data_IF_771727756511
#
_entry.id   IF_771727756511
#
_cell.length_a   1.000
_cell.length_b   1.000
_cell.length_c   1.000
_cell.angle_alpha   90.00
_cell.angle_beta   90.00
_cell.angle_gamma   90.00
#
_symmetry.space_group_name_H-M   'P 1'
#
loop_
_entity.id
_entity.type
_entity.pdbx_description
1 polymer ?
#
# COMPACT_ATOMS: atom_id res chain seq x y z
N UNK A 1 -24.32 38.15 -34.48
CA UNK A 1 -24.80 36.80 -33.86
C UNK A 1 -23.35 35.69 -34.08
N UNK A 2 -22.43 36.26 -34.35
CA UNK A 2 -20.90 35.59 -34.20
C UNK A 2 -20.21 35.49 -33.23
N UNK A 3 -20.14 36.71 -31.99
CA UNK A 3 -19.55 36.85 -30.92
C UNK A 3 -19.72 36.22 -30.26
N UNK A 4 -20.73 35.23 -29.60
CA UNK A 4 -21.32 34.81 -28.45
C UNK A 4 -20.89 33.01 -28.67
N UNK A 5 -20.81 32.37 -30.32
CA UNK A 5 -20.26 31.15 -30.43
C UNK A 5 -19.06 31.23 -29.80
N UNK A 6 -18.08 32.21 -30.44
CA UNK A 6 -16.63 31.94 -29.93
C UNK A 6 -15.77 32.29 -28.32
N UNK A 7 -17.14 32.55 -27.75
CA UNK A 7 -17.00 32.80 -25.98
C UNK A 7 -17.54 31.72 -25.95
N UNK A 8 -18.63 30.39 -26.07
CA UNK A 8 -18.73 29.40 -25.76
C UNK A 8 -17.71 27.94 -25.90
N UNK A 9 -17.19 28.50 -27.45
CA UNK A 9 -16.47 27.35 -27.57
C UNK A 9 -14.99 27.37 -26.73
N UNK A 10 -14.42 28.67 -26.77
CA UNK A 10 -13.46 29.08 -25.80
C UNK A 10 -13.59 28.93 -24.12
N UNK A 11 -14.59 28.72 -23.75
CA UNK A 11 -14.76 28.23 -22.53
C UNK A 11 -14.77 26.64 -22.25
N UNK A 12 -15.10 26.14 -23.03
CA UNK A 12 -15.12 24.27 -23.29
C UNK A 12 -14.33 24.23 -23.84
N UNK A 13 -12.82 24.42 -24.36
CA UNK A 13 -11.81 24.45 -24.49
C UNK A 13 -10.92 24.57 -23.77
N UNK A 14 -10.77 25.49 -22.90
CA UNK A 14 -10.43 25.46 -21.47
C UNK A 14 -10.52 24.83 -20.59
N UNK A 15 -12.12 24.40 -20.39
CA UNK A 15 -12.36 23.66 -19.46
C UNK A 15 -12.01 21.84 -19.45
N UNK A 16 -11.70 21.54 -20.97
CA UNK A 16 -11.14 20.55 -21.42
C UNK A 16 -9.74 20.31 -21.06
N UNK A 17 -9.02 21.26 -20.84
CA UNK A 17 -7.41 21.28 -20.76
C UNK A 17 -7.39 20.93 -18.93
N UNK A 18 -8.61 21.16 -18.39
CA UNK A 18 -8.14 21.35 -16.78
C UNK A 18 -7.79 19.96 -16.17
N UNK A 19 -6.95 19.47 -16.31
CA UNK A 19 -6.86 18.16 -15.28
C UNK A 19 -7.40 18.28 -13.81
N UNK A 20 -6.71 18.93 -13.17
CA UNK A 20 -7.00 19.23 -11.90
C UNK A 20 -8.62 19.45 -11.25
N UNK A 21 -9.36 18.94 -11.58
CA UNK A 21 -10.87 19.20 -11.24
C UNK A 21 -11.21 19.45 -9.78
N UNK A 22 -12.18 19.41 -9.43
CA UNK A 22 -12.67 19.21 -8.50
C UNK A 22 -12.48 18.38 -7.76
N UNK A 23 -13.22 17.38 -8.18
CA UNK A 23 -13.03 15.86 -8.11
C UNK A 23 -11.83 15.05 -7.90
N UNK A 24 -10.78 15.67 -8.29
CA UNK A 24 -9.15 15.22 -8.55
C UNK A 24 -8.81 15.64 -7.25
N UNK A 25 -9.28 17.00 -7.25
CA UNK A 25 -8.61 17.83 -5.66
C UNK A 25 -9.22 16.80 -4.44
N UNK A 26 -10.36 17.23 -4.69
CA UNK A 26 -11.28 15.83 -3.58
C UNK A 26 -10.77 14.66 -3.21
N UNK A 27 -10.44 13.79 -4.22
CA UNK A 27 -9.83 12.82 -4.41
C UNK A 27 -8.43 12.82 -3.47
N UNK A 28 -7.83 13.87 -3.99
CA UNK A 28 -5.67 13.51 -3.86
C UNK A 28 -6.31 14.24 -2.14
N UNK A 29 -6.74 14.83 -1.91
CA UNK A 29 -7.39 15.65 -0.25
C UNK A 29 -7.86 14.44 0.23
N UNK A 30 -8.61 13.35 0.25
CA UNK A 30 -9.27 12.22 0.73
C UNK A 30 -7.84 11.19 1.35
N UNK A 31 -7.07 10.96 -0.31
CA UNK A 31 -5.95 10.11 -0.05
C UNK A 31 -4.92 10.52 1.10
N UNK A 32 -4.58 12.00 0.52
CA UNK A 32 -3.33 12.71 1.70
C UNK A 32 -4.16 12.26 3.26
N UNK A 33 -5.47 12.75 3.75
CA UNK A 33 -5.74 12.72 5.13
C UNK A 33 -6.35 11.49 5.36
N UNK A 34 -6.58 10.41 4.53
CA UNK A 34 -6.55 8.71 4.83
C UNK A 34 -5.17 8.28 5.55
N UNK A 35 -4.36 8.35 4.33
CA UNK A 35 -2.89 8.24 4.96
C UNK A 35 -2.59 8.85 6.07
N UNK A 36 -2.73 9.76 6.74
CA UNK A 36 -2.11 10.67 7.63
C UNK A 36 -3.01 10.02 8.94
N UNK A 37 -4.23 9.29 8.43
CA UNK A 37 -4.98 8.63 9.55
C UNK A 37 -4.57 6.96 9.79
N UNK A 38 -4.16 6.59 8.95
CA UNK A 38 -4.05 4.56 9.47
C UNK A 38 -2.73 4.56 9.32
N UNK A 39 -1.77 5.46 8.41
CA UNK A 39 0.07 5.73 8.85
C UNK A 39 0.35 5.90 10.10
N UNK A 40 -0.43 7.23 10.84
CA UNK A 40 -0.52 7.22 12.31
C UNK A 40 -0.90 6.36 13.15
N UNK A 41 -1.56 5.47 13.33
CA UNK A 41 -1.61 4.28 13.43
C UNK A 41 -0.68 3.12 13.79
N UNK A 42 -0.84 2.61 12.14
CA UNK A 42 0.67 1.86 11.62
C UNK A 42 2.18 1.74 12.34
N UNK A 43 2.20 3.45 12.78
CA UNK A 43 3.64 3.88 12.97
C UNK A 43 3.83 3.45 15.44
N UNK A 44 2.46 3.59 15.70
CA UNK A 44 2.75 3.29 16.89
C UNK A 44 2.08 1.91 17.33
N UNK A 45 1.38 0.82 16.33
CA UNK A 45 0.81 -0.48 16.58
C UNK A 45 1.88 -1.42 17.16
N UNK A 46 3.10 -1.73 16.91
CA UNK A 46 3.95 -2.23 17.11
C UNK A 46 4.21 -2.41 18.29
N UNK A 47 4.14 -1.32 18.92
CA UNK A 47 4.53 -0.52 20.61
C UNK A 47 3.60 -0.75 21.25
N UNK A 48 2.09 -0.53 20.81
CA UNK A 48 0.97 -0.85 21.72
C UNK A 48 0.77 -2.39 21.54
N UNK A 49 0.61 -3.58 20.78
CA UNK A 49 0.61 -4.42 20.79
C UNK A 49 2.00 -5.28 22.07
N UNK A 50 3.11 -4.98 21.86
CA UNK A 50 4.24 -5.25 22.57
C UNK A 50 3.87 -4.72 24.37
N UNK A 51 3.58 -3.53 24.35
CA UNK A 51 4.36 -2.95 25.63
C UNK A 51 2.90 -2.54 25.94
N UNK A 52 1.46 -2.60 25.76
CA UNK A 52 0.45 -2.31 26.25
C UNK A 52 -0.86 -3.72 26.33
N UNK A 53 -0.96 -4.72 25.30
CA UNK A 53 -1.59 -5.87 25.02
C UNK A 53 -0.71 -6.94 25.48
N UNK A 54 0.72 -6.95 25.37
CA UNK A 54 1.72 -8.28 25.90
C UNK A 54 1.39 -9.50 24.60
N UNK A 55 1.10 -8.68 23.29
CA UNK A 55 1.00 -9.74 22.41
C UNK A 55 2.55 -10.14 21.43
N UNK A 56 3.02 -10.95 21.38
CA UNK A 56 3.72 -11.66 20.44
C UNK A 56 3.98 -11.51 19.35
N UNK A 57 5.45 -11.17 19.00
CA UNK A 57 5.74 -11.20 17.11
C UNK A 57 4.46 -11.95 16.33
N UNK A 58 4.51 -12.96 16.82
CA UNK A 58 3.39 -13.67 16.05
C UNK A 58 2.02 -12.97 15.62
N UNK A 59 1.81 -12.12 16.92
CA UNK A 59 0.20 -11.86 16.87
C UNK A 59 0.13 -10.70 16.03
N UNK A 60 1.56 -9.83 16.15
CA UNK A 60 1.42 -8.94 15.10
C UNK A 60 1.56 -9.40 13.58
N UNK A 61 2.58 -10.31 13.07
CA UNK A 61 2.46 -10.46 11.93
C UNK A 61 1.01 -11.63 11.74
N UNK A 62 0.39 -12.14 11.95
CA UNK A 62 -1.03 -12.52 12.19
C UNK A 62 -2.01 -11.25 11.60
N UNK A 63 -2.12 -10.04 12.61
CA UNK A 63 -2.74 -9.29 12.51
C UNK A 63 -2.37 -8.03 11.03
N UNK A 64 -1.40 -7.72 10.44
CA UNK A 64 -0.87 -7.23 9.47
C UNK A 64 -1.26 -8.20 7.93
N UNK A 65 -0.54 -9.29 8.35
CA UNK A 65 -0.72 -10.72 7.21
C UNK A 65 -2.16 -10.51 6.69
N UNK A 66 -2.93 -10.83 8.02
CA UNK A 66 -4.98 -10.93 7.70
C UNK A 66 -5.27 -9.56 7.20
N UNK A 67 -4.65 -8.58 7.60
CA UNK A 67 -5.13 -7.21 7.46
C UNK A 67 -5.21 -7.07 5.80
N UNK A 68 -3.98 -7.58 5.85
CA UNK A 68 -3.35 -7.01 3.84
C UNK A 68 -4.45 -8.04 2.73
N UNK A 69 -3.76 -9.23 3.42
CA UNK A 69 -4.59 -10.05 2.88
C UNK A 69 -6.55 -9.87 2.94
N UNK A 70 -7.04 -9.59 3.62
CA UNK A 70 -8.13 -8.71 3.42
C UNK A 70 -8.56 -7.41 2.51
N UNK A 71 -7.71 -6.55 2.52
CA UNK A 71 -7.54 -5.54 1.83
C UNK A 71 -7.46 -5.54 0.16
N UNK A 72 -6.56 -6.53 -0.12
CA UNK A 72 -6.69 -7.59 -1.54
C UNK A 72 -7.62 -8.09 -2.13
N UNK A 73 -8.51 -9.11 -0.86
CA UNK A 73 -9.80 -9.58 -1.17
C UNK A 73 -10.72 -8.57 -1.58
N UNK A 74 -10.76 -7.39 -0.56
CA UNK A 74 -12.21 -6.46 -0.47
C UNK A 74 -12.11 -5.87 -2.12
N UNK A 75 -10.22 -5.13 -2.60
CA UNK A 75 -10.80 -5.10 -3.60
C UNK A 75 -11.64 -5.34 -5.18
N UNK A 76 -11.22 -6.58 -4.79
CA UNK A 76 -12.36 -7.59 -5.69
C UNK A 76 -13.47 -7.25 -5.47
N UNK A 77 -14.22 -7.12 -4.35
CA UNK A 77 -15.45 -7.10 -4.07
C UNK A 77 -15.77 -5.89 -3.91
N UNK A 78 -15.15 -4.84 -4.32
CA UNK A 78 -15.63 -3.48 -3.89
C UNK A 78 -15.86 -3.04 -5.99
N UNK A 79 -14.85 -3.24 -6.25
CA UNK A 79 -14.74 -3.32 -7.85
C UNK A 79 -15.59 -4.07 -8.32
N UNK A 80 -16.23 -5.11 -8.08
CA UNK A 80 -17.28 -5.50 -8.58
C UNK A 80 -18.98 -5.24 -8.54
N UNK A 81 -18.54 -4.55 -7.05
CA UNK A 81 -20.05 -4.09 -6.29
C UNK A 81 -20.31 -2.49 -7.25
N UNK A 82 -19.13 -1.67 -7.03
CA UNK A 82 -19.27 -0.81 -8.00
C UNK A 82 -19.42 -0.75 -9.52
N UNK A 83 -18.96 -1.48 -10.38
CA UNK A 83 -19.70 -1.30 -11.15
C UNK A 83 -20.67 -2.27 -11.58
N UNK A 84 -21.47 -2.91 -10.92
CA UNK A 84 -22.88 -3.56 -10.83
C UNK A 84 -24.00 -2.60 -10.49
N UNK A 85 -23.23 -2.19 -9.28
CA UNK A 85 -24.68 -1.05 -8.99
C UNK A 85 -24.20 0.35 -9.92
N UNK A 86 -22.79 0.99 -10.26
CA UNK A 86 -22.80 2.26 -10.75
C UNK A 86 -22.94 3.68 -10.05
N UNK A 87 -22.79 3.04 -8.64
CA UNK A 87 -23.15 4.29 -7.28
C UNK A 87 -21.40 3.82 -7.00
N UNK A 88 -20.33 5.02 -7.08
CA UNK A 88 -19.33 5.27 -6.35
C UNK A 88 -18.82 5.77 -5.69
N UNK A 89 -19.74 6.73 -5.73
CA UNK A 89 -19.19 8.12 -4.61
C UNK A 89 -19.32 7.70 -3.05
N UNK A 90 -21.28 6.93 -2.99
CA UNK A 90 -21.34 6.34 -2.07
C UNK A 90 -20.57 5.22 -1.21
N UNK A 91 -19.83 4.04 -2.37
CA UNK A 91 -19.34 3.28 -1.63
C UNK A 91 -17.88 3.61 -1.55
N UNK A 92 -17.07 4.72 -1.50
CA UNK A 92 -16.11 5.26 -1.45
C UNK A 92 -15.92 6.03 -0.16
N UNK A 93 -17.23 7.04 0.01
CA UNK A 93 -17.19 7.41 1.72
C UNK A 93 -17.91 6.64 2.64
N UNK A 94 -18.61 5.57 2.11
CA UNK A 94 -18.75 4.57 3.35
C UNK A 94 -17.21 3.69 3.85
N UNK A 95 -16.71 3.41 2.82
CA UNK A 95 -15.36 2.98 3.05
C UNK A 95 -14.56 3.69 3.35
N UNK A 96 -14.59 5.06 3.53
CA UNK A 96 -13.51 5.94 4.02
C UNK A 96 -13.80 6.06 5.51
N UNK A 97 -15.69 6.29 5.65
CA UNK A 97 -16.01 6.14 7.35
C UNK A 97 -15.70 4.97 7.70
N UNK A 98 -15.94 3.76 7.24
CA UNK A 98 -15.35 2.70 8.21
C UNK A 98 -14.12 2.24 8.10
N UNK A 99 -13.29 3.09 7.37
CA UNK A 99 -11.43 2.81 8.00
C UNK A 99 -11.13 3.85 8.66
N UNK A 100 -11.74 5.21 9.31
CA UNK A 100 -11.72 6.42 9.59
C UNK A 100 -11.99 5.86 11.39
N UNK A 101 -13.19 5.23 11.39
CA UNK A 101 -13.92 5.01 12.57
C UNK A 101 -13.40 3.16 13.11
N UNK A 102 -12.83 2.45 12.12
CA UNK A 102 -11.96 1.13 12.34
C UNK A 102 -10.81 1.32 12.64
N UNK A 103 -10.22 2.44 12.12
CA UNK A 103 -8.13 2.24 12.40
C UNK A 103 -8.54 3.33 14.04
N UNK A 104 -9.41 4.27 14.15
CA UNK A 104 -9.54 5.08 15.68
C UNK A 104 -10.11 4.11 16.43
N UNK A 105 -10.92 2.76 16.74
CA UNK A 105 -11.56 2.12 17.66
C UNK A 105 -10.04 1.55 18.16
N UNK A 106 -9.07 1.04 17.68
CA UNK A 106 -7.74 0.98 18.56
C UNK A 106 -7.27 1.57 19.43
N UNK A 107 -8.42 2.74 20.04
CA UNK A 107 -7.94 3.73 21.28
C UNK A 107 -8.65 2.45 22.39
N UNK A 108 -9.61 1.45 21.80
CA UNK A 108 -10.49 0.89 23.16
C UNK A 108 -10.48 -0.33 22.78
N UNK A 109 -9.01 -0.67 22.20
CA UNK A 109 -8.62 -2.50 22.54
C UNK A 109 -7.63 -1.97 23.67
N UNK A 110 -8.65 -3.59 24.01
CA UNK A 110 -8.08 -3.99 25.42
C UNK A 110 -7.45 -5.42 25.39
N UNK A 111 -7.17 -6.36 24.05
CA UNK A 111 -6.84 -7.54 23.40
C UNK A 111 -6.44 -7.33 22.52
N UNK A 112 -5.59 -8.18 22.06
CA UNK A 112 -5.27 -8.44 20.75
C UNK A 112 -6.00 -9.13 19.50
N UNK A 113 -7.32 -9.47 19.87
CA UNK A 113 -8.62 -9.88 19.34
C UNK A 113 -9.41 -8.90 19.15
N UNK A 114 -9.61 -7.56 20.07
CA UNK A 114 -10.12 -6.27 19.09
C UNK A 114 -9.21 -5.61 18.71
N UNK A 115 -7.57 -5.94 18.67
CA UNK A 115 -7.30 -4.98 17.65
C UNK A 115 -6.91 -5.77 16.13
N UNK A 116 -6.88 -7.08 16.33
CA UNK A 116 -7.34 -7.61 14.82
C UNK A 116 -8.64 -7.69 14.25
N UNK A 117 -9.51 -7.43 14.90
CA UNK A 117 -11.18 -6.73 14.06
C UNK A 117 -10.98 -5.57 14.03
N UNK A 118 -10.12 -4.55 14.97
CA UNK A 118 -10.26 -3.67 14.10
C UNK A 118 -9.78 -3.05 12.82
N UNK A 119 -7.75 -3.78 13.31
CA UNK A 119 -7.50 -3.57 11.91
C UNK A 119 -7.64 -3.96 10.65
N UNK A 120 -8.32 -5.46 10.71
CA UNK A 120 -8.83 -6.31 9.66
C UNK A 120 -10.13 -5.56 9.12
N UNK A 121 -11.26 -4.95 9.80
CA UNK A 121 -12.01 -3.80 9.51
C UNK A 121 -12.09 -2.64 8.68
N UNK A 122 -10.63 -1.87 8.99
CA UNK A 122 -10.36 -0.94 8.48
C UNK A 122 -9.46 -1.47 7.01
N UNK A 123 -8.32 -2.92 7.17
CA UNK A 123 -8.16 -3.21 5.97
C UNK A 123 -9.05 -3.62 4.42
N UNK A 124 -10.05 -4.19 4.89
CA UNK A 124 -11.25 -4.37 4.38
C UNK A 124 -12.43 -3.67 3.63
N UNK A 125 -12.44 -2.10 4.82
CA UNK A 125 -13.07 -1.61 3.94
C UNK A 125 -12.20 0.16 3.24
N UNK A 126 -10.85 -0.25 3.38
CA UNK A 126 -9.44 0.56 2.52
C UNK A 126 -9.57 -0.42 1.36
N UNK A 127 -9.63 -2.04 1.29
CA UNK A 127 -9.38 -2.10 0.08
C UNK A 127 -10.74 -2.45 -0.52
N UNK A 128 -12.05 -2.11 0.13
CA UNK A 128 -13.22 -1.97 -0.72
C UNK A 128 -13.60 -0.87 -1.54
N UNK A 129 -13.20 0.56 -0.60
CA UNK A 129 -13.52 1.40 -1.84
C UNK A 129 -12.39 2.19 -2.46
N UNK A 130 -10.82 1.18 -3.02
CA UNK A 130 -9.83 1.48 -3.78
C UNK A 130 -10.59 1.54 -5.15
N UNK A 131 -11.22 0.86 -5.87
CA UNK A 131 -11.87 0.77 -6.88
C UNK A 131 -12.84 1.48 -7.32
N UNK A 132 -13.82 2.07 -6.27
CA UNK A 132 -14.35 2.86 -6.61
C UNK A 132 -14.03 4.56 -6.54
N UNK A 133 -13.05 4.64 -5.63
CA UNK A 133 -12.29 6.04 -5.79
C UNK A 133 -11.60 6.15 -7.21
N UNK A 134 -10.37 4.75 -7.26
CA UNK A 134 -10.03 5.19 -9.11
C UNK A 134 -11.27 5.17 -9.83
N UNK A 135 -12.32 4.89 -9.89
CA UNK A 135 -12.85 4.95 -10.98
C UNK A 135 -13.70 6.26 -10.90
N UNK A 136 -14.05 7.04 -9.76
CA UNK A 136 -14.29 8.06 -9.75
C UNK A 136 -13.15 9.08 -10.62
N UNK A 137 -12.11 9.08 -9.96
CA UNK A 137 -11.11 9.69 -10.85
C UNK A 137 -10.82 9.88 -12.35
N UNK A 138 -11.45 8.41 -12.79
CA UNK A 138 -11.22 8.21 -14.47
C UNK A 138 -12.48 8.56 -14.71
N UNK A 139 -13.72 8.81 -14.51
CA UNK A 139 -14.81 10.03 -14.76
C UNK A 139 -14.60 11.47 -14.41
N UNK A 140 -13.82 11.70 -13.99
CA UNK A 140 -13.83 13.43 -13.59
C UNK A 140 -12.19 13.85 -14.45
N UNK A 141 -12.05 13.11 -15.45
CA UNK A 141 -10.79 13.78 -16.35
C UNK A 141 -10.88 12.85 -17.78
N UNK A 142 -11.00 13.56 -18.97
CA UNK A 142 -10.06 13.21 -20.24
C UNK A 142 -9.13 11.79 -20.30
N UNK A 143 -8.83 11.09 -21.06
CA UNK A 143 -7.82 9.60 -21.01
C UNK A 143 -6.90 10.53 -21.34
N UNK A 144 -6.17 11.35 -22.03
CA UNK A 144 -5.02 12.24 -21.85
C UNK A 144 -4.61 12.82 -20.77
N UNK A 145 -5.39 12.78 -19.70
CA UNK A 145 -5.08 13.25 -18.55
C UNK A 145 -4.69 12.18 -17.38
N UNK A 146 -5.39 10.96 -17.10
CA UNK A 146 -5.62 10.20 -16.20
C UNK A 146 -4.04 10.30 -15.63
N UNK A 147 -2.93 9.60 -16.41
CA UNK A 147 -1.50 9.83 -15.63
C UNK A 147 -1.27 10.87 -14.99
N UNK A 148 -1.54 12.15 -15.12
CA UNK A 148 -1.16 13.60 -14.02
C UNK A 148 -2.58 13.42 -13.19
N UNK A 149 -3.94 12.76 -13.47
CA UNK A 149 -4.69 12.62 -12.08
C UNK A 149 -3.95 11.62 -11.07
N UNK A 150 -3.74 10.88 -11.56
CA UNK A 150 -3.59 9.11 -10.79
C UNK A 150 -2.01 9.71 -9.97
N UNK A 151 -1.30 10.55 -10.73
CA UNK A 151 0.37 11.12 -10.12
C UNK A 151 -0.20 11.78 -9.24
N UNK A 152 -1.12 12.93 -8.92
CA UNK A 152 -1.76 13.60 -7.78
C UNK A 152 -1.86 13.15 -7.38
N UNK A 153 -3.30 12.04 -7.71
CA UNK A 153 -3.46 11.58 -5.84
C UNK A 153 -2.67 10.63 -5.32
N UNK A 154 -1.74 10.03 -6.08
CA UNK A 154 -0.21 9.19 -5.89
C UNK A 154 0.72 10.16 -4.91
N UNK A 155 0.63 11.35 -5.12
CA UNK A 155 1.26 12.22 -4.88
C UNK A 155 1.18 12.71 -2.95
N UNK A 156 -0.47 12.94 -3.20
CA UNK A 156 -1.06 12.94 -2.07
C UNK A 156 -1.03 12.24 -1.23
N UNK A 157 -1.20 11.34 -1.26
CA UNK A 157 -0.96 9.82 -0.59
C UNK A 157 0.29 9.49 -0.21
N UNK A 158 1.35 9.42 -0.96
CA UNK A 158 2.80 9.68 -0.50
C UNK A 158 3.05 10.26 0.23
N UNK A 159 2.58 11.77 0.31
CA UNK A 159 2.62 12.87 1.41
C UNK A 159 2.14 12.70 2.85
N UNK A 160 0.73 12.00 2.98
CA UNK A 160 0.24 11.59 4.04
C UNK A 160 1.07 10.66 4.68
N UNK A 161 1.64 9.66 3.93
CA UNK A 161 2.45 8.06 4.21
C UNK A 161 3.85 8.49 5.11
N UNK A 162 4.55 9.48 4.60
CA UNK A 162 5.73 10.00 4.81
C UNK A 162 5.26 11.15 6.52
N UNK A 163 4.13 12.44 6.45
CA UNK A 163 4.21 12.89 7.67
C UNK A 163 3.13 12.53 8.56
N UNK A 164 2.69 11.49 8.51
CA UNK A 164 1.70 10.50 9.48
C UNK A 164 2.62 10.10 10.68
N UNK A 165 3.83 9.22 10.30
CA UNK A 165 4.75 8.73 11.36
C UNK A 165 5.55 9.78 12.25
N UNK A 166 5.75 11.00 11.61
CA UNK A 166 6.21 12.51 11.88
C UNK A 166 5.29 12.89 12.71
N UNK A 167 4.00 12.64 12.86
CA UNK A 167 3.15 13.08 13.79
C UNK A 167 3.03 12.69 14.86
N UNK A 168 2.78 11.32 14.67
CA UNK A 168 2.84 10.00 15.74
C UNK A 168 4.54 10.26 16.65
N UNK A 169 5.25 10.69 16.11
CA UNK A 169 6.38 10.40 16.70
C UNK A 169 6.38 11.88 17.50
N UNK A 170 5.96 13.14 16.63
CA UNK A 170 5.85 14.37 17.94
C UNK A 170 4.97 14.00 18.96
N UNK A 171 4.04 13.16 18.68
CA UNK A 171 2.86 13.14 20.16
C UNK A 171 3.55 12.21 21.13
N UNK A 172 4.17 10.95 20.44
CA UNK A 172 4.85 10.40 21.17
C UNK A 172 5.87 11.05 22.05
N UNK A 173 6.89 12.10 21.87
CA UNK A 173 7.22 12.61 22.07
C UNK A 173 7.03 13.25 23.26
N UNK A 174 5.93 13.92 23.49
CA UNK A 174 4.80 15.18 23.78
C UNK A 174 4.36 14.41 25.16
N UNK A 175 4.79 13.18 25.14
CA UNK A 175 4.09 12.03 26.27
C UNK A 175 2.95 11.29 25.91
N UNK A 176 1.97 11.76 24.91
CA UNK A 176 0.53 11.14 24.50
C UNK A 176 1.05 9.80 24.49
N UNK A 177 -0.37 9.30 24.95
CA UNK A 177 -0.21 7.45 25.55
C UNK A 177 -0.36 7.39 23.64
N UNK A 178 -0.54 6.04 23.48
CA UNK A 178 -0.50 5.18 21.70
C UNK A 178 -2.64 5.20 21.95
N UNK A 179 -3.31 5.17 22.74
CA UNK A 179 -4.55 5.14 22.89
C UNK A 179 -5.16 6.62 21.92
N UNK A 180 -4.55 7.62 22.11
CA UNK A 180 -4.84 9.01 22.31
C UNK A 180 -4.16 9.26 20.43
N UNK A 181 -2.68 8.52 20.39
CA UNK A 181 -2.86 9.05 19.02
C UNK A 181 -3.79 8.28 18.47
N UNK A 182 -4.23 6.79 18.52
CA UNK A 182 -5.15 6.24 17.40
C UNK A 182 -6.47 7.12 17.72
N UNK A 183 -6.87 7.91 18.41
CA UNK A 183 -7.76 8.79 18.79
C UNK A 183 -8.23 9.91 17.81
N UNK A 184 -6.56 10.47 17.79
CA UNK A 184 -6.33 12.04 17.53
C UNK A 184 -6.29 11.44 15.74
N UNK A 185 -5.79 10.25 15.30
CA UNK A 185 -5.59 9.54 13.85
C UNK A 185 -7.62 9.81 13.50
N UNK A 186 -8.65 9.71 14.26
CA UNK A 186 -9.54 9.97 14.05
C UNK A 186 -10.24 11.64 12.86
N UNK A 187 -9.46 12.54 13.51
CA UNK A 187 -9.65 13.58 12.98
C UNK A 187 -9.20 13.61 11.36
N UNK A 188 -7.33 13.63 10.76
CA UNK A 188 -7.34 13.28 9.60
C UNK A 188 -8.73 12.08 9.09
N UNK A 189 -8.85 10.92 9.32
CA UNK A 189 -9.73 10.51 8.73
C UNK A 189 -11.31 10.74 8.55
N UNK A 190 -11.78 11.72 9.48
CA UNK A 190 -12.80 12.46 8.80
C UNK A 190 -13.05 13.08 8.00
N UNK A 191 -11.58 14.27 8.14
CA UNK A 191 -11.39 15.50 6.72
C UNK A 191 -11.37 14.17 5.42
N UNK A 192 -10.69 13.10 5.50
CA UNK A 192 -10.87 12.52 4.44
C UNK A 192 -12.40 12.55 3.54
N UNK A 193 -13.21 11.74 4.43
CA UNK A 193 -14.50 12.03 4.34
C UNK A 193 -15.22 13.68 3.61
N UNK A 194 -14.85 14.59 4.40
CA UNK A 194 -15.55 15.71 4.09
C UNK A 194 -15.15 15.98 2.89
N UNK A 195 -13.75 15.96 2.65
CA UNK A 195 -12.84 15.92 1.14
C UNK A 195 -13.85 15.15 -0.08
N UNK A 196 -14.29 13.94 0.44
CA UNK A 196 -15.00 13.11 -0.69
C UNK A 196 -16.43 13.74 -1.20
N UNK A 197 -17.30 14.45 0.25
CA UNK A 197 -18.65 14.66 0.59
C UNK A 197 -18.41 15.80 -0.60
N UNK A 198 -17.90 17.11 -0.19
CA UNK A 198 -17.49 18.17 -0.48
C UNK A 198 -16.89 18.63 -1.97
N UNK A 199 -15.95 18.02 -2.45
CA UNK A 199 -15.79 18.35 -3.43
C UNK A 199 -15.86 17.00 -4.44
N UNK A 200 -15.93 15.76 -4.64
CA UNK A 200 -15.99 14.65 -5.21
C UNK A 200 -17.72 14.72 -5.92
N UNK A 201 -18.03 14.75 -7.14
CA UNK A 201 -19.42 14.42 -7.63
C UNK A 201 -19.42 12.81 -8.14
N UNK A 202 -20.29 12.44 -8.08
CA UNK A 202 -20.77 11.15 -8.66
C UNK A 202 -21.04 11.45 -10.34
N UNK A 203 -19.95 10.81 -11.10
CA UNK A 203 -20.62 10.57 -12.75
C UNK A 203 -21.54 9.78 -12.82
N UNK A 204 -22.65 10.53 -13.03
CA UNK A 204 -24.18 9.36 -13.82
C UNK A 204 -23.49 8.64 -14.64
N UNK A 205 -22.73 7.36 -14.50
CA UNK A 205 -22.65 6.20 -15.51
C UNK A 205 -23.78 4.88 -15.74
N UNK A 206 -23.95 4.41 -16.43
CA UNK A 206 -25.08 3.29 -16.61
C UNK A 206 -23.68 2.05 -15.90
N UNK A 207 -24.43 0.99 -14.86
CA UNK A 207 -24.14 -0.23 -14.77
C UNK A 207 -23.54 -0.88 -15.96
N UNK A 208 -22.88 -2.12 -15.26
CA UNK A 208 -22.05 -2.70 -16.36
C UNK A 208 -21.96 -4.40 -15.64
N UNK A 209 -23.69 -4.66 -16.03
CA UNK A 209 -23.53 -5.84 -14.92
C UNK A 209 -23.13 -7.54 -15.78
N UNK A 210 -22.12 -7.61 -16.71
CA UNK A 210 -21.96 -8.71 -17.22
C UNK A 210 -20.40 -8.75 -17.06
N UNK A 211 -19.75 -8.46 -16.14
CA UNK A 211 -18.24 -8.32 -16.43
C UNK A 211 -17.95 -10.27 -14.84
N UNK A 212 -17.95 -11.68 -16.07
CA UNK A 212 -17.53 -12.34 -15.04
C UNK A 212 -15.79 -12.38 -15.01
N UNK A 213 -15.76 -12.62 -13.39
CA UNK A 213 -14.88 -12.34 -12.74
C UNK A 213 -13.55 -13.25 -12.85
N UNK A 214 -14.08 -14.35 -13.41
CA UNK A 214 -12.89 -15.62 -13.27
C UNK A 214 -13.06 -16.27 -14.63
N UNK A 215 -13.82 -15.65 -15.80
CA UNK A 215 -14.15 -16.33 -16.37
C UNK A 215 -12.52 -16.30 -17.72
N UNK A 216 -11.50 -15.51 -17.42
CA UNK A 216 -10.66 -14.98 -18.26
C UNK A 216 -9.18 -15.65 -17.70
N UNK A 217 -9.38 -16.34 -16.82
CA UNK A 217 -8.00 -16.61 -15.91
C UNK A 217 -7.06 -17.82 -17.24
N UNK A 218 -7.79 -18.44 -17.56
CA UNK A 218 -7.13 -19.59 -18.35
C UNK A 218 -6.91 -18.68 -19.76
N UNK A 219 -7.20 -17.75 -20.37
CA UNK A 219 -6.84 -17.02 -21.81
C UNK A 219 -5.30 -16.21 -21.22
N UNK A 220 -5.24 -16.08 -19.87
CA UNK A 220 -3.71 -15.14 -19.64
C UNK A 220 -2.28 -15.69 -20.36
N UNK A 221 -1.27 -15.01 -21.20
CA UNK A 221 -0.16 -15.28 -21.07
C UNK A 221 0.57 -16.26 -20.34
N UNK A 222 1.13 -16.94 -20.95
CA UNK A 222 2.26 -18.20 -20.33
C UNK A 222 3.23 -17.00 -19.63
N UNK A 223 3.60 -16.54 -20.15
CA UNK A 223 4.77 -15.14 -19.80
C UNK A 223 4.38 -14.78 -18.31
N UNK A 224 2.95 -14.53 -18.34
CA UNK A 224 2.35 -13.79 -17.59
C UNK A 224 1.80 -14.50 -16.38
N UNK A 225 1.12 -16.16 -16.90
CA UNK A 225 1.40 -16.48 -15.22
C UNK A 225 3.06 -17.10 -14.94
N UNK A 226 3.81 -16.58 -15.67
CA UNK A 226 5.42 -17.73 -15.22
C UNK A 226 5.50 -16.34 -14.32
N UNK A 227 5.49 -15.10 -14.75
CA UNK A 227 5.62 -13.81 -13.55
C UNK A 227 4.66 -13.56 -12.54
N UNK A 228 3.81 -14.07 -12.74
CA UNK A 228 2.67 -14.64 -11.21
C UNK A 228 3.09 -15.68 -10.30
N UNK A 229 3.77 -16.12 -10.33
CA UNK A 229 4.37 -17.32 -10.48
C UNK A 229 6.06 -17.11 -9.22
N UNK A 230 6.56 -16.03 -10.16
CA UNK A 230 7.60 -15.05 -9.29
C UNK A 230 7.35 -14.44 -8.29
N UNK A 231 6.27 -13.81 -8.32
CA UNK A 231 5.80 -12.40 -7.51
C UNK A 231 4.92 -13.01 -6.47
N UNK A 232 4.64 -14.44 -6.46
CA UNK A 232 3.54 -15.08 -5.54
C UNK A 232 4.48 -15.82 -4.50
N UNK A 233 6.10 -16.43 -4.90
CA UNK A 233 7.05 -16.59 -4.78
C UNK A 233 7.74 -15.51 -3.21
N UNK A 234 7.82 -14.37 -4.24
CA UNK A 234 8.76 -13.07 -3.33
C UNK A 234 7.65 -12.96 -2.57
N UNK A 235 6.02 -12.35 -2.88
CA UNK A 235 4.93 -12.38 -1.37
C UNK A 235 4.98 -13.32 0.16
N UNK A 236 5.33 -14.58 -0.72
CA UNK A 236 6.12 -15.37 0.93
C UNK A 236 7.09 -14.81 1.66
N UNK A 237 7.71 -14.14 0.69
CA UNK A 237 9.11 -13.28 1.73
C UNK A 237 8.71 -12.05 2.06
N UNK A 238 7.69 -11.24 1.27
CA UNK A 238 7.66 -9.80 1.85
C UNK A 238 6.69 -9.41 3.09
N UNK A 239 6.98 -9.30 4.04
CA UNK A 239 6.56 -9.26 5.32
C UNK A 239 5.82 -7.45 5.64
N UNK A 240 5.33 -7.06 6.37
CA UNK A 240 4.69 -6.15 7.12
C UNK A 240 5.69 -4.86 7.52
N UNK A 241 5.89 -3.87 7.03
CA UNK A 241 6.55 -2.94 7.72
C UNK A 241 6.87 -2.66 9.32
N UNK A 242 5.73 -3.00 9.97
CA UNK A 242 5.87 -3.30 11.36
C UNK A 242 6.08 -3.93 11.65
N UNK A 243 6.78 -5.18 11.26
CA UNK A 243 7.56 -6.31 12.08
C UNK A 243 9.16 -5.17 12.28
N UNK A 244 9.53 -4.33 11.02
CA UNK A 244 11.12 -3.80 11.38
C UNK A 244 10.85 -2.97 12.77
N UNK A 245 9.78 -2.23 12.65
CA UNK A 245 9.79 -1.43 13.62
C UNK A 245 9.78 -2.01 14.97
N UNK A 246 9.25 -2.94 14.72
CA UNK A 246 9.02 -4.14 16.32
C UNK A 246 10.38 -4.40 16.75
N UNK A 247 11.19 -4.82 15.31
CA UNK A 247 12.95 -5.24 15.79
C UNK A 247 13.44 -4.31 15.76
N UNK A 248 13.58 -3.17 15.84
CA UNK A 248 14.36 -1.83 15.53
C UNK A 248 13.98 -1.54 17.11
N UNK A 249 12.63 -1.17 17.71
CA UNK A 249 12.42 -1.20 19.18
C UNK A 249 12.72 -2.37 20.46
N UNK A 250 12.80 -3.80 19.74
CA UNK A 250 13.82 -4.79 20.36
C UNK A 250 15.21 -4.76 20.83
N UNK A 251 16.33 -4.52 19.50
CA UNK A 251 17.24 -4.04 19.55
C UNK A 251 17.67 -2.99 20.37
N UNK A 252 16.77 -1.57 20.50
CA UNK A 252 17.36 -0.49 20.75
C UNK A 252 17.31 -0.17 22.60
N UNK A 253 16.33 -1.11 22.66
CA UNK A 253 15.45 -1.68 24.29
C UNK A 253 16.56 -2.09 25.00
N UNK A 254 18.10 -2.87 24.71
CA UNK A 254 18.72 -3.10 24.83
C UNK A 254 19.28 -2.04 25.62
N UNK A 255 19.27 -0.85 25.14
CA UNK A 255 20.68 0.17 25.77
C UNK A 255 19.83 1.30 25.72
N UNK A 256 18.45 1.48 25.65
CA UNK A 256 17.84 3.38 25.50
C UNK A 256 16.28 2.39 26.40
N UNK A 257 15.65 3.58 27.30
CA UNK A 257 14.33 3.56 28.08
C UNK A 257 13.69 3.20 26.78
N UNK A 258 12.12 2.40 27.00
CA UNK A 258 11.30 2.03 26.02
C UNK A 258 10.61 3.31 25.05
N UNK A 259 10.20 4.43 26.01
CA UNK A 259 10.42 5.47 25.01
C UNK A 259 10.90 5.94 23.87
N UNK A 260 12.32 6.16 24.24
CA UNK A 260 13.37 6.34 23.15
C UNK A 260 13.50 5.49 22.34
N UNK A 261 13.37 3.98 22.68
CA UNK A 261 13.44 3.19 21.66
C UNK A 261 12.35 3.60 20.45
N UNK A 262 11.41 3.38 21.10
CA UNK A 262 9.84 3.44 20.41
C UNK A 262 9.99 5.10 19.25
N UNK A 263 10.55 5.80 20.10
CA UNK A 263 10.76 7.57 19.23
C UNK A 263 11.93 7.19 18.16
N UNK A 264 12.93 7.01 18.52
CA UNK A 264 13.65 6.11 17.59
C UNK A 264 13.48 5.00 16.16
N UNK A 265 12.53 4.16 16.62
CA UNK A 265 12.10 3.30 15.81
C UNK A 265 10.93 4.12 14.86
N UNK A 266 10.33 4.92 15.17
CA UNK A 266 9.07 5.43 14.47
C UNK A 266 10.09 6.63 13.19
N UNK A 267 10.97 7.21 14.27
CA UNK A 267 12.30 8.17 12.84
C UNK A 267 12.53 6.83 12.00
N UNK A 268 13.07 5.96 11.80
CA UNK A 268 13.70 4.99 11.36
C UNK A 268 12.50 5.02 10.07
N UNK A 269 10.80 4.26 10.86
CA UNK A 269 9.88 4.44 9.86
C UNK A 269 9.61 5.46 9.09
N UNK A 270 10.02 6.78 9.43
CA UNK A 270 9.65 8.05 8.41
C UNK A 270 10.85 7.83 7.64
N UNK A 271 12.13 7.17 7.41
CA UNK A 271 13.09 7.15 6.56
C UNK A 271 12.80 5.88 5.78
N UNK A 272 12.10 4.83 6.36
CA UNK A 272 11.66 4.29 5.28
C UNK A 272 10.94 4.56 4.28
N UNK A 273 9.34 5.45 4.80
CA UNK A 273 8.48 5.91 3.81
C UNK A 273 9.21 6.94 3.02
N UNK A 274 9.86 7.77 3.08
CA UNK A 274 11.00 8.80 2.61
C UNK A 274 11.95 8.28 1.26
N UNK A 275 12.46 6.89 1.55
CA UNK A 275 13.14 6.11 1.02
C UNK A 275 12.41 5.38 -0.25
N UNK A 276 10.77 4.86 0.27
CA UNK A 276 9.83 4.00 -0.74
C UNK A 276 9.03 5.55 -1.19
N UNK A 277 9.28 6.41 -1.35
CA UNK A 277 8.37 7.54 -2.14
C UNK A 277 9.51 8.14 -3.11
N UNK A 278 10.88 8.12 -2.76
CA UNK A 278 12.11 8.62 -3.60
C UNK A 278 12.36 7.40 -4.83
N UNK A 279 12.07 6.35 -4.36
CA UNK A 279 12.54 5.11 -4.63
C UNK A 279 11.97 4.81 -6.35
N UNK A 280 10.23 4.91 -5.21
CA UNK A 280 9.27 4.96 -6.99
C UNK A 280 9.23 5.35 -7.82
N UNK A 281 9.42 6.95 -7.35
CA UNK A 281 9.74 8.07 -8.60
C UNK A 281 11.14 7.61 -9.47
N UNK A 282 12.01 7.31 -8.85
CA UNK A 282 13.40 6.83 -9.24
C UNK A 282 13.04 5.78 -10.36
N UNK A 283 12.66 4.68 -9.88
CA UNK A 283 12.48 3.45 -10.61
C UNK A 283 11.55 3.47 -11.85
N UNK A 284 10.31 4.52 -11.66
CA UNK A 284 9.62 4.65 -12.54
C UNK A 284 10.10 5.49 -13.54
N UNK A 285 10.89 6.40 -13.56
CA UNK A 285 11.46 7.01 -14.39
C UNK A 285 12.78 6.36 -15.52
N UNK A 286 13.28 5.17 -14.71
CA UNK A 286 14.52 4.77 -15.08
C UNK A 286 13.74 3.62 -16.23
N UNK A 287 12.28 2.63 -15.62
CA UNK A 287 11.71 2.09 -16.20
C UNK A 287 11.65 1.90 -17.87
N UNK A 288 11.63 2.82 -18.54
CA UNK A 288 12.08 2.91 -20.12
C UNK A 288 13.51 2.62 -20.50
N UNK A 289 14.62 3.07 -19.75
CA UNK A 289 16.27 2.73 -20.08
C UNK A 289 16.23 1.10 -19.58
N UNK A 290 16.59 1.05 -17.89
CA UNK A 290 16.56 -0.35 -17.69
C UNK A 290 15.73 -2.04 -17.80
N UNK A 291 14.17 -1.69 -18.44
CA UNK A 291 13.48 -2.46 -17.92
C UNK A 291 13.05 -2.92 -17.13
N UNK A 292 11.27 -2.99 -16.66
CA UNK A 292 10.79 -3.37 -15.94
C UNK A 292 11.16 -4.36 -14.86
N UNK A 293 11.51 -5.47 -15.42
CA UNK A 293 11.78 -6.80 -14.75
C UNK A 293 13.35 -6.69 -13.88
N UNK A 294 13.97 -6.13 -14.72
CA UNK A 294 15.50 -6.33 -14.07
C UNK A 294 15.59 -5.12 -12.94
N UNK A 295 14.66 -4.14 -12.86
CA UNK A 295 14.11 -2.65 -11.77
C UNK A 295 13.62 -3.50 -10.54
N UNK A 296 12.79 -4.14 -10.77
CA UNK A 296 11.64 -5.36 -10.08
C UNK A 296 12.81 -6.44 -9.21
N UNK A 297 13.50 -6.87 -10.36
CA UNK A 297 15.00 -7.92 -9.24
C UNK A 297 15.76 -7.42 -8.46
N UNK A 298 16.02 -6.07 -8.89
CA UNK A 298 17.18 -5.46 -8.13
C UNK A 298 16.01 -4.75 -7.08
N UNK A 299 15.22 -4.52 -6.49
CA UNK A 299 14.33 -4.18 -5.58
C UNK A 299 14.42 -5.41 -4.80
N UNK A 300 13.79 -6.58 -5.41
CA UNK A 300 13.80 -8.23 -4.75
C UNK A 300 15.51 -8.19 -3.68
N UNK A 301 16.48 -8.24 -4.75
CA UNK A 301 17.65 -8.26 -3.69
C UNK A 301 17.76 -7.12 -3.17
N UNK A 302 17.33 -5.60 -3.14
CA UNK A 302 17.56 -4.89 -2.14
C UNK A 302 16.55 -5.46 -1.04
N UNK A 303 15.63 -5.84 -0.72
CA UNK A 303 14.74 -6.41 -0.02
C UNK A 303 15.35 -7.79 0.85
N UNK A 304 15.64 -8.76 0.14
CA UNK A 304 16.46 -9.75 0.58
C UNK A 304 17.84 -9.34 1.35
N UNK A 305 18.71 -8.58 1.09
CA UNK A 305 19.66 -7.69 1.55
C UNK A 305 19.69 -7.24 2.67
N UNK A 306 18.41 -6.15 3.13
CA UNK A 306 17.52 -5.37 4.15
C UNK A 306 16.89 -6.75 5.17
N UNK A 307 16.21 -7.68 4.68
CA UNK A 307 15.93 -9.01 5.38
C UNK A 307 17.34 -9.40 6.10
N UNK A 308 18.22 -10.04 5.28
CA UNK A 308 19.47 -10.71 6.48
C UNK A 308 19.87 -9.68 7.04
N UNK A 309 20.28 -8.40 6.76
CA UNK A 309 20.53 -7.04 7.64
C UNK A 309 19.62 -7.14 8.89
N UNK A 310 18.80 -6.99 8.66
CA UNK A 310 17.67 -7.08 10.16
C UNK A 310 17.97 -8.57 10.92
N UNK A 311 17.86 -9.72 10.23
CA UNK A 311 18.16 -11.16 10.83
C UNK A 311 19.43 -10.81 11.97
N UNK A 312 20.32 -10.11 11.36
CA UNK A 312 21.64 -10.02 11.84
C UNK A 312 22.09 -8.98 12.67
N UNK A 313 21.54 -7.68 12.79
CA UNK A 313 21.39 -6.34 13.43
C UNK A 313 21.42 -6.51 14.74
N UNK A 314 22.35 -5.86 15.51
CA UNK A 314 23.08 -5.61 16.64
C UNK A 314 22.51 -4.48 17.31
N UNK A 315 21.48 -3.29 16.67
CA UNK A 315 21.23 -2.38 17.39
C UNK A 315 21.38 -0.94 17.38
N UNK A 316 22.72 -1.01 16.96
CA UNK A 316 23.79 0.49 16.18
C UNK A 316 22.73 0.91 15.41
N UNK A 317 22.56 2.07 15.72
CA UNK A 317 21.36 3.33 15.08
C UNK A 317 22.13 3.52 13.44
N UNK A 318 23.65 3.50 12.89
CA UNK A 318 23.83 3.58 11.38
C UNK A 318 23.35 2.53 11.04
N UNK A 319 23.62 1.14 11.40
CA UNK A 319 23.29 0.13 10.64
C UNK A 319 21.51 0.12 10.51
N UNK A 320 20.68 0.45 11.73
CA UNK A 320 19.39 0.54 11.46
C UNK A 320 18.67 1.62 10.09
N UNK A 321 19.58 2.78 10.41
CA UNK A 321 19.31 3.60 9.46
C UNK A 321 19.61 2.95 8.09
N UNK A 322 21.09 2.48 7.59
CA UNK A 322 20.74 1.97 6.07
C UNK A 322 19.79 1.00 5.78
N UNK A 323 19.64 -0.33 6.96
CA UNK A 323 18.76 -0.91 6.75
C UNK A 323 17.26 -0.76 6.63
N UNK A 324 16.63 0.28 7.00
CA UNK A 324 15.50 1.17 6.98
C UNK A 324 15.11 1.62 5.53
N UNK A 325 16.60 2.75 5.57
CA UNK A 325 16.38 3.25 4.04
C UNK A 325 16.67 2.23 2.74
N UNK A 326 17.16 1.13 2.98
CA UNK A 326 17.52 0.25 1.95
C UNK A 326 16.12 -1.03 1.55
N UNK A 327 15.23 -1.07 2.87
CA UNK A 327 13.94 -1.68 2.31
C UNK A 327 12.76 -0.64 2.72
N UNK A 328 12.80 0.45 2.75
CA UNK A 328 12.09 1.64 2.08
C UNK A 328 12.34 1.97 0.42
N UNK A 329 14.11 2.03 0.17
CA UNK A 329 13.93 1.80 -1.09
C UNK A 329 13.55 1.06 -2.01
N UNK A 330 13.81 -0.52 -1.04
CA UNK A 330 13.25 -2.17 -2.08
C UNK A 330 11.90 -1.71 -2.18
N UNK A 331 11.03 -1.23 -1.41
CA UNK A 331 9.71 -1.67 -1.79
C UNK A 331 8.81 -0.46 -2.15
N UNK A 332 9.62 0.66 -2.39
CA UNK A 332 9.40 1.79 -3.57
C UNK A 332 9.83 1.35 -4.93
N UNK A 333 10.46 0.66 -5.16
CA UNK A 333 10.92 -0.18 -6.21
C UNK A 333 10.05 -1.61 -6.85
N UNK A 334 9.06 -2.17 -5.75
CA UNK A 334 8.33 -3.32 -6.22
C UNK A 334 7.40 -2.58 -6.19
N UNK A 335 7.17 -1.64 -5.61
CA UNK A 335 5.56 -0.68 -5.66
C UNK A 335 5.24 -0.35 -7.23
N UNK A 336 6.39 0.30 -7.74
CA UNK A 336 6.90 1.09 -8.80
C UNK A 336 6.55 -0.11 -10.05
N UNK A 337 7.78 -1.38 -9.74
CA UNK A 337 7.83 -2.33 -11.13
C UNK A 337 7.01 -3.23 -11.38
N UNK A 338 6.24 -3.80 -10.41
CA UNK A 338 5.54 -4.69 -10.35
C UNK A 338 4.27 -4.41 -11.17
N UNK A 339 3.26 -3.91 -11.06
CA UNK A 339 2.42 -3.20 -11.94
C UNK A 339 2.77 -2.95 -13.42
N UNK A 340 3.91 -2.54 -13.43
CA UNK A 340 4.60 -1.68 -14.78
C UNK A 340 4.83 -3.41 -15.90
N UNK A 341 5.74 -4.44 -15.23
CA UNK A 341 5.61 -5.73 -15.90
C UNK A 341 4.72 -6.26 -15.87
N UNK A 342 3.67 -6.30 -15.17
CA UNK A 342 2.53 -6.91 -15.41
C UNK A 342 1.88 -5.69 -16.51
N UNK A 343 1.56 -4.56 -17.00
CA UNK A 343 1.42 -3.71 -17.75
C UNK A 343 1.62 -4.54 -19.27
N UNK A 344 3.39 -4.52 -19.33
CA UNK A 344 4.24 -5.14 -20.72
C UNK A 344 3.89 -5.99 -20.79
N UNK A 345 3.33 -7.17 -20.20
CA UNK A 345 3.20 -8.92 -20.54
C UNK A 345 1.76 -9.06 -20.56
N UNK A 346 0.83 -7.94 -20.31
CA UNK A 346 -0.97 -8.03 -20.39
C UNK A 346 -1.56 -7.38 -21.84
N UNK A 347 -2.13 -8.34 -22.41
CA UNK A 347 -3.18 -7.33 -23.36
C UNK A 347 -3.71 -6.27 -22.94
N UNK A 348 -4.00 -5.27 -23.78
CA UNK A 348 -5.04 -4.25 -23.06
C UNK A 348 -6.66 -4.73 -22.32
N UNK A 349 -7.14 -5.71 -23.48
CA UNK A 349 -7.98 -6.26 -22.88
C UNK A 349 -7.75 -7.18 -21.53
N UNK A 350 -7.12 -7.90 -21.13
CA UNK A 350 -7.00 -8.76 -19.85
C UNK A 350 -6.16 -8.17 -18.66
N UNK A 351 -5.83 -6.45 -18.54
CA UNK A 351 -5.14 -5.77 -17.60
C UNK A 351 -5.79 -6.04 -16.45
N UNK A 352 -7.34 -5.48 -16.46
CA UNK A 352 -8.25 -6.16 -15.42
C UNK A 352 -8.04 -7.29 -14.48
N UNK A 353 -8.31 -8.28 -15.47
CA UNK A 353 -8.21 -9.94 -15.29
C UNK A 353 -6.80 -9.87 -14.34
N UNK A 354 -5.85 -9.86 -15.36
CA UNK A 354 -4.39 -9.97 -14.65
C UNK A 354 -3.96 -9.32 -13.66
N UNK A 355 -4.42 -7.71 -13.02
CA UNK A 355 -3.81 -7.09 -11.62
C UNK A 355 -4.66 -7.56 -10.96
N UNK A 356 -6.11 -7.78 -11.32
CA UNK A 356 -6.80 -8.86 -10.27
C UNK A 356 -6.07 -10.13 -9.82
N UNK A 357 -5.86 -11.32 -10.67
CA UNK A 357 -4.56 -11.89 -10.41
C UNK A 357 -3.70 -11.82 -9.47
N UNK A 358 -2.59 -10.53 -10.01
CA UNK A 358 -1.66 -10.01 -9.45
C UNK A 358 -1.45 -9.77 -7.95
N UNK A 359 -2.55 -9.02 -7.77
CA UNK A 359 -3.22 -8.78 -6.38
C UNK A 359 -3.56 -9.53 -5.45
N UNK A 360 -4.42 -10.79 -5.74
CA UNK A 360 -4.71 -12.14 -5.21
C UNK A 360 -3.98 -12.68 -4.79
N UNK A 361 -2.87 -12.61 -5.63
CA UNK A 361 -1.48 -13.24 -5.25
C UNK A 361 -0.41 -12.47 -4.57
N UNK A 362 -0.59 -11.06 -4.36
CA UNK A 362 0.18 -10.38 -3.44
C UNK A 362 -0.16 -10.47 -1.98
N UNK A 363 -1.73 -10.53 -1.86
CA UNK A 363 -2.23 -10.53 -0.69
C UNK A 363 -2.57 -12.16 0.21
N UNK A 364 -2.32 -12.85 -0.98
CA UNK A 364 -2.00 -14.51 -0.10
C UNK A 364 -0.68 -14.48 0.41
N UNK A 365 0.07 -13.88 -0.42
CA UNK A 365 1.65 -13.82 0.00
C UNK A 365 1.95 -12.70 1.30
N UNK A 366 1.34 -12.01 1.78
CA UNK A 366 1.43 -10.87 2.63
C UNK A 366 1.27 -11.48 3.69
N UNK A 367 -0.18 -12.66 3.87
CA UNK A 367 -0.79 -13.10 4.89
C UNK A 367 -0.08 -14.11 5.24
N UNK A 368 0.38 -14.93 4.91
CA UNK A 368 1.33 -15.78 4.52
C UNK A 368 2.65 -15.82 5.15
N UNK A 369 3.07 -14.32 4.74
CA UNK A 369 4.70 -14.23 4.78
C UNK A 369 4.78 -13.10 6.28
N UNK A 370 3.95 -12.34 6.48
CA UNK A 370 3.86 -11.49 7.52
C UNK A 370 3.44 -12.95 9.17
N UNK A 371 2.71 -13.48 8.73
CA UNK A 371 2.20 -14.84 10.04
C UNK A 371 3.35 -15.61 10.26
N UNK A 372 4.35 -15.90 8.63
CA UNK A 372 5.22 -17.13 9.38
C UNK A 372 6.36 -15.72 9.95
N UNK A 373 6.91 -15.01 9.34
CA UNK A 373 7.73 -14.55 9.48
C UNK A 373 8.06 -14.14 11.06
N UNK A 374 6.16 -13.53 11.93
CA UNK A 374 5.73 -13.06 13.23
C UNK A 374 6.23 -14.82 14.05
N UNK A 375 5.64 -15.85 13.41
CA UNK A 375 5.83 -17.03 14.43
C UNK A 375 6.97 -17.40 14.42
N UNK A 376 7.92 -17.49 13.18
CA UNK A 376 9.21 -17.70 13.75
C UNK A 376 10.24 -17.23 14.31
N UNK A 377 9.75 -16.10 14.33
CA UNK A 377 10.32 -14.96 15.48
C UNK A 377 10.19 -15.22 16.62
N UNK A 378 8.52 -15.30 17.02
CA UNK A 378 7.99 -15.69 18.29
C UNK A 378 8.66 -17.51 18.70
N UNK A 379 9.03 -18.13 17.97
CA UNK A 379 9.23 -19.47 18.47
C UNK A 379 11.26 -19.52 18.49
N UNK A 380 12.07 -18.81 17.56
CA UNK A 380 13.17 -19.13 17.17
C UNK A 380 13.83 -17.80 17.37
N UNK A 381 13.62 -17.03 17.75
CA UNK A 381 13.89 -15.43 17.41
C UNK A 381 13.53 -14.55 16.54
N UNK A 382 13.91 -13.21 16.26
CA UNK A 382 13.45 -12.38 15.15
C UNK A 382 14.83 -13.22 13.60
N UNK A 383 15.97 -13.22 13.85
CA UNK A 383 17.08 -13.49 12.62
C UNK A 383 16.17 -14.82 11.84
N UNK A 384 15.60 -15.91 12.32
CA UNK A 384 14.76 -17.00 11.64
C UNK A 384 13.75 -16.64 11.11
N UNK A 385 12.78 -15.57 11.27
CA UNK A 385 11.82 -15.15 10.62
C UNK A 385 12.63 -14.21 9.62
N UNK A 386 13.58 -13.62 9.95
CA UNK A 386 14.05 -12.87 8.71
C UNK A 386 14.89 -13.22 7.59
N UNK A 387 15.67 -14.52 7.67
CA UNK A 387 16.12 -15.14 7.04
C UNK A 387 15.33 -16.44 6.33
N UNK A 388 14.02 -16.22 6.75
CA UNK A 388 13.05 -17.50 6.13
C UNK A 388 12.46 -16.24 4.89
N UNK A 389 12.38 -15.07 5.04
CA UNK A 389 12.02 -14.21 4.22
C UNK A 389 12.78 -13.62 2.95
N UNK A 390 14.15 -13.85 3.40
CA UNK A 390 15.40 -13.50 2.68
C UNK A 390 15.19 -14.69 1.68
N UNK A 391 15.29 -15.94 2.26
CA UNK A 391 15.05 -17.03 1.13
C UNK A 391 14.35 -16.69 0.35
N UNK A 392 12.96 -16.51 0.76
CA UNK A 392 11.99 -16.30 -0.53
C UNK A 392 12.49 -15.35 -1.93
N UNK A 393 12.54 -14.66 -1.16
CA UNK A 393 13.10 -13.28 -1.92
C UNK A 393 14.38 -13.63 -2.57
N UNK A 394 15.21 -14.54 -2.58
CA UNK A 394 16.06 -15.22 -3.55
C UNK A 394 15.85 -15.55 -4.70
N UNK A 395 15.01 -16.73 -4.32
CA UNK A 395 14.70 -17.24 -4.88
C UNK A 395 13.57 -17.11 -5.59
N UNK A 396 12.59 -15.88 -5.45
CA UNK A 396 12.19 -15.16 -6.54
C UNK A 396 12.47 -14.13 -7.45
N UNK A 397 14.45 -13.89 -7.25
CA UNK A 397 14.96 -13.32 -8.15
C UNK A 397 15.38 -14.03 -8.85
N UNK A 398 16.19 -15.44 -8.45
CA UNK A 398 16.30 -16.49 -9.31
C UNK A 398 15.24 -17.11 -10.30
N UNK A 399 14.09 -16.79 -9.95
CA UNK A 399 12.64 -17.44 -10.89
C UNK A 399 12.60 -16.17 -12.27
N UNK A 400 12.53 -14.88 -11.25
CA UNK A 400 12.21 -13.67 -12.30
C UNK A 400 13.51 -13.72 -13.19
N UNK A 401 14.61 -14.08 -13.32
CA UNK A 401 15.70 -14.37 -14.30
C UNK A 401 15.75 -15.24 -15.28
N UNK A 402 15.54 -16.63 -14.48
CA UNK A 402 15.38 -17.53 -15.35
C UNK A 402 13.91 -17.49 -16.33
N UNK A 403 12.87 -17.09 -15.63
CA UNK A 403 11.67 -17.04 -16.67
C UNK A 403 11.54 -16.21 -17.86
N UNK A 404 12.65 -15.02 -17.57
CA UNK A 404 12.70 -14.07 -18.25
C UNK A 404 12.44 -14.15 -19.66
N UNK A 405 13.37 -15.32 -20.25
CA UNK A 405 13.10 -15.78 -21.79
C UNK A 405 11.49 -15.60 -21.83
N UNK A 406 10.12 -16.18 -21.01
CA UNK A 406 9.05 -16.29 -21.17
C UNK A 406 8.61 -14.81 -21.00
N UNK A 407 9.20 -13.80 -20.86
CA UNK A 407 8.15 -12.82 -20.89
C UNK A 407 8.56 -11.59 -22.51
N UNK A 408 7.93 -12.31 -23.17
CA UNK A 408 7.86 -11.10 -24.39
C UNK A 408 6.68 -10.49 -24.40
N UNK A 409 7.41 -9.52 -24.60
CA UNK A 409 6.08 -8.15 -24.99
C UNK A 409 4.80 -8.87 -25.74
N UNK A 410 3.54 -8.27 -25.38
CA UNK A 410 2.35 -8.71 -26.26
C UNK A 410 2.76 -8.02 -27.49
N UNK A 411 3.54 -8.62 -28.31
CA UNK A 411 2.93 -7.94 -29.68
C UNK A 411 1.80 -6.97 -29.98
N UNK A 412 1.99 -5.68 -30.64
CA UNK A 412 0.83 -5.19 -30.60
C UNK A 412 0.39 -5.57 -32.11
N UNK A 413 -0.70 -6.95 -32.20
CA UNK A 413 -1.38 -7.32 -33.17
C UNK A 413 -2.88 -6.39 -33.18
#
# INVERSE_FOLDING_TARGET
MISRHNRTEKTTLDSANRWLTRTVLGIGLASLFSDLSHEMATAVLPFFLAQQIAASSFVLGLIEGLSDGLASYFKLIGGWWTDRTGKRKPVAVIGYTLTALATSSLAFANSWVTVLVSRCSAWAARGGRTEARNALLVDSVDGRHYGRAFGFERSMDTIGAVFAPLIALALVALGFSYRTIFFVALVPGLLAVIALLLFVREAGRRARPERRLFADLRQLPAGFRDYVLAVGVFGLGQFAPTLLILRASELLSASNPASVSAQLSIGFYVLFNVAQAGSAYLFGSLSHRLGSIYLLASSYVCFALAAIGFAFANGQIGSLTALFALAGFAVGGIEAMEPTAAAELLPKDYRGTGYGVLGAANGVGDFLSSTAVGGLWASFGAGAGFVFAALFNIVSVVLLLLLRSSFKPSSES
#
